data_IF_298412917620
#
_entry.id   IF_298412917620
#
_cell.length_a   1.000
_cell.length_b   1.000
_cell.length_c   1.000
_cell.angle_alpha   90.00
_cell.angle_beta   90.00
_cell.angle_gamma   90.00
#
_symmetry.space_group_name_H-M   'P 1'
#
loop_
_entity.id
_entity.type
_entity.pdbx_description
1 polymer ?
#
# COMPACT_ATOMS: atom_id res chain seq x y z
N UNK A 1 -36.55 38.93 42.45
CA UNK A 1 -35.83 38.13 42.36
C UNK A 1 -36.22 36.87 41.47
N UNK A 2 -36.49 36.76 40.48
CA UNK A 2 -37.07 36.34 39.62
C UNK A 2 -36.99 34.79 39.46
N UNK A 3 -38.01 33.75 39.66
CA UNK A 3 -37.90 32.61 39.41
C UNK A 3 -38.02 32.18 37.33
N UNK A 4 -38.69 32.97 36.93
CA UNK A 4 -38.97 33.29 35.60
C UNK A 4 -37.53 33.06 35.09
N UNK A 5 -36.38 33.23 35.40
CA UNK A 5 -34.95 33.35 34.75
C UNK A 5 -34.56 31.81 34.82
N UNK A 6 -34.72 31.34 35.92
CA UNK A 6 -34.22 29.77 35.95
C UNK A 6 -34.48 29.27 35.05
N UNK A 7 -36.04 29.01 34.50
CA UNK A 7 -36.86 28.74 34.01
C UNK A 7 -36.37 28.76 32.27
N UNK A 8 -36.12 29.74 32.05
CA UNK A 8 -35.55 30.17 30.95
C UNK A 8 -34.13 29.60 30.46
N UNK A 9 -33.12 29.52 31.29
CA UNK A 9 -31.61 28.93 30.97
C UNK A 9 -31.76 27.32 31.49
N UNK A 10 -32.61 26.22 31.96
CA UNK A 10 -33.27 24.84 31.73
C UNK A 10 -33.73 24.52 30.74
N UNK A 11 -34.48 25.54 30.42
CA UNK A 11 -35.37 25.42 28.74
C UNK A 11 -34.01 25.28 27.59
N UNK A 12 -32.92 26.75 27.67
CA UNK A 12 -31.60 26.71 27.16
C UNK A 12 -30.64 25.58 26.91
N UNK A 13 -30.84 24.78 27.99
CA UNK A 13 -29.89 23.60 28.33
C UNK A 13 -30.12 22.29 28.03
N UNK A 14 -31.44 22.07 27.48
CA UNK A 14 -32.16 21.17 26.87
C UNK A 14 -32.15 21.04 25.13
N UNK A 15 -31.86 21.94 24.56
CA UNK A 15 -31.46 21.90 23.13
C UNK A 15 -29.71 21.98 23.25
N UNK A 16 -28.97 21.82 23.54
CA UNK A 16 -27.92 21.30 23.69
C UNK A 16 -28.07 19.49 22.79
N UNK A 17 -28.24 19.79 21.61
CA UNK A 17 -28.56 19.01 20.66
C UNK A 17 -27.39 18.16 20.64
N UNK A 18 -27.49 16.50 21.01
CA UNK A 18 -26.50 15.73 20.57
C UNK A 18 -26.55 16.08 19.41
N UNK A 19 -25.62 16.66 18.51
CA UNK A 19 -24.93 16.97 17.25
C UNK A 19 -24.11 15.66 17.46
N UNK A 20 -24.83 14.50 16.96
CA UNK A 20 -24.52 13.17 15.94
C UNK A 20 -23.56 13.55 15.18
N UNK A 21 -22.38 13.96 15.25
CA UNK A 21 -21.37 14.07 13.33
C UNK A 21 -21.76 12.52 13.37
N UNK A 22 -22.41 12.43 12.52
CA UNK A 22 -22.44 10.84 11.97
C UNK A 22 -21.90 11.08 10.19
N UNK A 23 -20.33 11.05 10.96
CA UNK A 23 -19.39 10.84 9.98
C UNK A 23 -19.65 9.52 9.27
N UNK A 24 -20.90 9.60 7.74
CA UNK A 24 -21.24 8.69 7.18
C UNK A 24 -19.46 8.25 6.18
N UNK A 25 -19.04 7.38 7.25
CA UNK A 25 -17.88 6.73 6.45
C UNK A 25 -18.27 6.42 5.37
N UNK A 26 -18.73 7.01 3.94
CA UNK A 26 -19.03 6.45 2.66
C UNK A 26 -18.08 5.40 2.74
N UNK A 27 -17.49 3.87 2.43
CA UNK A 27 -16.82 3.10 2.22
C UNK A 27 -16.20 3.26 0.81
N UNK A 28 -15.58 4.50 0.39
CA UNK A 28 -15.34 4.66 -0.73
C UNK A 28 -13.95 3.56 -1.28
N UNK A 29 -14.21 3.11 -2.53
CA UNK A 29 -13.09 2.28 -2.97
C UNK A 29 -11.78 3.20 -3.24
N UNK A 30 -10.91 2.43 -2.31
CA UNK A 30 -9.68 3.46 -1.99
C UNK A 30 -9.06 4.19 -3.07
N UNK A 31 -8.54 5.35 -2.43
CA UNK A 31 -7.72 5.89 -3.48
C UNK A 31 -6.61 5.53 -4.07
N UNK A 32 -5.93 5.21 -4.89
CA UNK A 32 -4.66 5.45 -4.91
C UNK A 32 -3.80 6.01 -4.15
N UNK A 33 -3.36 5.84 -3.09
CA UNK A 33 -2.27 6.09 -2.26
C UNK A 33 -1.13 6.29 -3.00
N UNK A 34 -0.35 5.35 -4.17
CA UNK A 34 0.59 5.47 -4.78
C UNK A 34 0.89 4.86 -5.97
N UNK A 35 1.28 4.94 -7.25
CA UNK A 35 1.79 4.33 -8.57
C UNK A 35 2.86 4.39 -8.89
N UNK A 36 3.44 3.49 -9.09
CA UNK A 36 5.39 3.74 -9.95
C UNK A 36 4.79 4.09 -11.46
N UNK A 37 3.43 3.33 -12.25
CA UNK A 37 3.21 3.67 -13.43
C UNK A 37 1.85 3.56 -13.97
N UNK A 38 1.22 3.84 -14.93
CA UNK A 38 -0.03 3.89 -14.86
C UNK A 38 0.01 2.53 -15.68
N UNK A 39 -1.21 2.02 -15.73
CA UNK A 39 -1.91 0.68 -16.20
C UNK A 39 -1.48 0.34 -17.63
N UNK A 40 -0.90 -0.45 -18.07
CA UNK A 40 -0.34 -1.14 -19.85
C UNK A 40 -1.42 -1.75 -20.44
N UNK A 41 -1.12 -2.59 -21.13
CA UNK A 41 -2.05 -3.50 -22.23
C UNK A 41 -1.90 -4.96 -20.98
N UNK A 42 -2.87 -5.20 -20.40
CA UNK A 42 -3.45 -6.61 -19.94
C UNK A 42 -3.52 -7.28 -20.45
N UNK A 43 -4.00 -8.54 -20.56
CA UNK A 43 -3.66 -10.06 -20.97
C UNK A 43 -2.72 -10.53 -21.79
N UNK A 44 -1.11 -10.07 -21.12
CA UNK A 44 -0.16 -10.34 -22.01
C UNK A 44 0.22 -11.99 -21.55
N UNK A 45 0.65 -12.81 -22.43
CA UNK A 45 0.64 -14.11 -22.31
C UNK A 45 1.71 -14.98 -21.76
N UNK A 46 2.19 -16.28 -20.95
CA UNK A 46 3.70 -16.07 -20.74
C UNK A 46 4.22 -16.16 -21.77
N UNK A 47 3.99 -16.84 -23.19
CA UNK A 47 4.53 -17.13 -24.07
C UNK A 47 5.53 -15.23 -24.74
N UNK A 48 4.26 -15.12 -24.85
CA UNK A 48 5.20 -13.21 -25.22
C UNK A 48 5.93 -12.92 -23.86
N UNK A 49 6.18 -12.95 -22.83
CA UNK A 49 6.69 -12.70 -22.03
C UNK A 49 8.00 -13.37 -21.93
N UNK A 50 7.97 -14.88 -22.10
CA UNK A 50 9.07 -16.17 -22.34
C UNK A 50 9.93 -15.57 -23.64
N UNK A 51 9.18 -14.91 -24.96
CA UNK A 51 9.59 -14.48 -25.96
C UNK A 51 10.25 -12.90 -26.32
N UNK A 52 9.87 -12.20 -24.68
CA UNK A 52 10.55 -10.87 -24.85
C UNK A 52 9.84 -10.05 -26.30
N UNK A 53 8.62 -9.99 -26.15
CA UNK A 53 7.94 -9.08 -26.84
C UNK A 53 7.59 -7.95 -25.83
N UNK A 54 6.99 -8.75 -24.53
CA UNK A 54 6.34 -8.17 -23.62
C UNK A 54 7.94 -8.44 -22.26
N UNK A 55 8.42 -7.42 -21.93
CA UNK A 55 9.17 -7.75 -21.27
C UNK A 55 8.39 -7.60 -19.60
N UNK A 56 9.19 -8.94 -18.92
CA UNK A 56 8.90 -8.84 -17.92
C UNK A 56 9.85 -9.15 -16.55
N UNK A 57 9.69 -8.73 -15.61
CA UNK A 57 10.93 -8.58 -14.74
C UNK A 57 10.73 -9.97 -13.44
N UNK A 58 11.72 -11.14 -13.20
CA UNK A 58 10.33 -11.86 -12.51
C UNK A 58 10.87 -11.98 -11.18
N UNK A 59 10.38 -12.48 -10.51
CA UNK A 59 9.40 -12.84 -9.01
C UNK A 59 9.79 -13.97 -8.46
N UNK A 60 10.38 -14.52 -7.55
CA UNK A 60 10.75 -15.63 -7.50
C UNK A 60 11.10 -16.21 -6.04
N UNK A 61 10.67 -17.29 -5.25
CA UNK A 61 12.10 -17.73 -4.50
C UNK A 61 13.34 -17.23 -4.46
N UNK A 62 13.81 -16.17 -3.56
CA UNK A 62 15.04 -15.46 -3.11
C UNK A 62 15.07 -14.50 -4.23
N UNK A 63 14.13 -13.71 -4.71
CA UNK A 63 14.00 -12.66 -5.71
C UNK A 63 13.19 -12.24 -5.77
N UNK A 64 13.37 -10.64 -5.03
CA UNK A 64 11.89 -9.91 -4.77
C UNK A 64 12.46 -8.45 -6.23
N UNK A 65 11.27 -8.20 -6.30
CA UNK A 65 11.06 -6.34 -6.84
C UNK A 65 10.39 -5.50 -5.97
N UNK A 66 10.39 -4.52 -6.30
CA UNK A 66 9.53 -3.06 -5.28
C UNK A 66 10.05 -1.84 -5.55
N UNK A 67 9.37 -1.16 -5.05
CA UNK A 67 9.63 0.31 -5.45
C UNK A 67 9.24 1.28 -3.80
N UNK A 68 10.00 2.34 -4.34
CA UNK A 68 10.16 3.05 -2.86
C UNK A 68 8.87 4.25 -2.84
N UNK A 69 8.41 4.29 -1.91
CA UNK A 69 7.35 5.83 -2.35
C UNK A 69 7.40 6.67 -1.14
N UNK A 70 6.61 7.57 -1.28
CA UNK A 70 6.33 8.81 0.19
C UNK A 70 4.82 9.01 0.49
N UNK A 71 4.69 9.14 1.51
CA UNK A 71 3.28 9.40 2.24
C UNK A 71 3.15 10.72 2.21
N UNK A 72 2.70 11.65 2.22
CA UNK A 72 2.71 13.24 3.02
C UNK A 72 2.01 13.28 4.11
N UNK A 73 1.16 12.09 4.32
CA UNK A 73 0.72 12.34 5.06
C UNK A 73 0.01 10.73 5.64
N UNK A 74 -0.74 11.08 7.06
CA UNK A 74 -0.77 9.55 7.54
C UNK A 74 -1.99 9.00 6.74
N UNK A 75 -2.29 7.71 6.58
CA UNK A 75 -2.93 7.32 5.78
C UNK A 75 -3.46 5.60 5.89
N UNK A 76 -4.46 5.39 5.99
CA UNK A 76 -4.82 3.69 6.30
C UNK A 76 -5.14 3.31 4.40
N UNK A 77 -3.78 2.58 5.05
CA UNK A 77 -3.33 1.38 3.32
C UNK A 77 -4.92 0.37 3.37
N UNK A 78 -5.23 -0.12 2.18
CA UNK A 78 -6.32 -1.26 2.36
C UNK A 78 -5.64 -2.37 1.44
N UNK A 79 -5.23 -1.78 0.25
CA UNK A 79 -4.80 -2.84 -0.63
C UNK A 79 -3.51 -2.37 -1.00
N UNK A 80 -2.49 -3.30 -1.56
CA UNK A 80 -1.27 -3.22 -2.37
C UNK A 80 -1.21 -4.36 -3.65
N UNK A 81 -0.58 -3.97 -4.59
CA UNK A 81 -0.51 -5.02 -5.62
C UNK A 81 0.28 -3.96 -6.94
N UNK A 82 -0.05 -4.89 -8.17
CA UNK A 82 0.74 -4.19 -9.36
C UNK A 82 0.25 -5.09 -10.75
N UNK A 83 1.20 -4.61 -11.67
CA UNK A 83 0.58 -5.67 -13.07
C UNK A 83 1.47 -6.86 -13.11
N UNK A 84 0.79 -7.74 -12.98
CA UNK A 84 1.14 -9.47 -12.43
C UNK A 84 1.07 -10.07 -13.64
N UNK A 85 2.08 -11.59 -13.80
CA UNK A 85 1.45 -12.62 -14.39
C UNK A 85 2.46 -13.97 -13.70
N UNK A 86 1.64 -15.27 -13.63
CA UNK A 86 2.31 -16.25 -12.99
C UNK A 86 2.59 -17.18 -14.01
N UNK A 87 4.31 -17.24 -13.64
CA UNK A 87 5.38 -18.25 -14.62
C UNK A 87 4.74 -19.70 -14.62
N UNK A 88 3.99 -19.84 -13.67
CA UNK A 88 3.21 -21.47 -13.55
C UNK A 88 4.40 -22.56 -13.66
N UNK A 89 5.88 -22.84 -13.51
CA UNK A 89 6.30 -23.13 -13.03
C UNK A 89 6.27 -25.00 -12.66
N UNK A 90 5.20 -24.94 -12.05
CA UNK A 90 4.46 -26.44 -11.90
C UNK A 90 3.83 -27.58 -12.60
N UNK A 91 4.31 -26.90 -13.84
CA UNK A 91 4.29 -28.07 -14.92
C UNK A 91 2.81 -29.02 -15.16
N UNK A 92 1.81 -28.45 -14.72
CA UNK A 92 0.29 -29.05 -14.88
C UNK A 92 -0.29 -27.48 -15.83
N UNK A 93 -1.08 -28.17 -16.90
CA UNK A 93 -2.07 -27.09 -17.74
C UNK A 93 -3.09 -26.17 -16.37
N UNK A 94 -3.26 -27.05 -15.40
CA UNK A 94 -3.86 -26.73 -14.40
C UNK A 94 -3.28 -26.03 -13.23
N UNK A 95 -1.53 -25.86 -13.52
CA UNK A 95 -0.61 -26.04 -12.41
C UNK A 95 -0.69 -24.80 -11.59
N UNK A 96 -1.20 -25.65 -10.13
CA UNK A 96 -1.47 -24.38 -9.31
C UNK A 96 -0.22 -23.44 -9.25
N UNK A 97 -0.65 -21.72 -9.96
CA UNK A 97 0.22 -20.65 -9.27
C UNK A 97 0.63 -20.57 -7.92
N UNK A 98 1.42 -20.48 -7.38
CA UNK A 98 1.70 -20.31 -6.05
C UNK A 98 1.69 -19.18 -5.90
N UNK A 99 1.13 -18.83 -4.36
CA UNK A 99 1.06 -17.08 -3.71
C UNK A 99 2.56 -16.71 -3.98
N UNK A 100 2.57 -15.23 -4.52
CA UNK A 100 3.38 -14.22 -4.33
C UNK A 100 2.96 -13.46 -2.88
N UNK A 101 4.20 -13.00 -1.69
CA UNK A 101 3.89 -12.03 -0.82
C UNK A 101 4.28 -10.60 -1.59
N UNK A 102 3.04 -9.77 -1.18
CA UNK A 102 3.51 -8.27 -1.27
C UNK A 102 3.68 -7.58 0.15
N UNK A 103 4.60 -7.04 0.44
CA UNK A 103 5.05 -6.48 1.45
C UNK A 103 5.34 -4.90 1.34
N UNK A 104 4.75 -4.31 3.17
CA UNK A 104 5.43 -2.88 2.95
C UNK A 104 6.88 -2.96 3.94
N UNK A 105 7.42 -1.97 3.88
CA UNK A 105 8.63 -2.04 5.02
C UNK A 105 8.42 -0.44 5.44
N UNK A 106 9.21 0.16 6.28
CA UNK A 106 9.58 1.75 6.65
C UNK A 106 10.34 1.61 6.83
N UNK A 107 11.14 3.01 5.78
CA UNK A 107 12.24 3.38 5.14
C UNK A 107 12.33 4.48 6.39
N UNK A 108 13.74 5.11 6.16
CA UNK A 108 14.40 6.07 7.58
C UNK A 108 14.23 7.11 6.46
N UNK A 109 14.13 7.07 5.20
CA UNK A 109 14.83 8.16 4.35
C UNK A 109 14.94 8.05 2.49
N UNK A 110 14.53 8.93 1.64
CA UNK A 110 14.26 8.15 -0.17
C UNK A 110 15.47 6.84 -0.37
N UNK A 111 16.78 7.54 -0.17
CA UNK A 111 17.71 6.59 -0.01
C UNK A 111 17.96 5.27 0.75
N UNK A 112 16.85 5.05 1.43
CA UNK A 112 17.16 3.83 2.66
C UNK A 112 16.58 2.64 1.47
N UNK A 113 16.96 1.21 2.12
CA UNK A 113 16.34 0.19 1.99
C UNK A 113 15.83 -0.84 2.81
N UNK A 114 15.07 -1.59 3.04
CA UNK A 114 14.71 -2.44 3.91
C UNK A 114 16.45 -3.23 4.60
N UNK A 115 15.93 -3.38 5.95
CA UNK A 115 17.30 -3.64 6.86
C UNK A 115 17.23 -4.96 6.73
N UNK A 116 15.79 -6.02 5.77
CA UNK A 116 16.26 -7.45 6.18
C UNK A 116 15.29 -7.87 4.41
N UNK A 117 16.11 -9.11 3.91
CA UNK A 117 15.46 -10.06 2.98
C UNK A 117 14.30 -10.68 4.07
N UNK A 118 14.58 -11.54 4.93
CA UNK A 118 13.56 -12.37 5.09
C UNK A 118 12.48 -11.55 5.94
N UNK A 119 12.65 -10.40 6.10
CA UNK A 119 11.43 -9.17 7.08
C UNK A 119 11.75 -9.69 8.41
N UNK A 120 12.63 -10.14 9.37
CA UNK A 120 12.76 -10.72 10.54
C UNK A 120 13.25 -8.92 11.45
N UNK A 121 13.54 -7.25 10.37
CA UNK A 121 13.82 -6.59 10.91
C UNK A 121 12.38 -5.77 11.20
N UNK A 122 12.56 -4.70 12.49
CA UNK A 122 11.41 -3.93 12.77
C UNK A 122 11.00 -3.05 12.26
N UNK A 123 11.26 -2.61 10.74
CA UNK A 123 11.02 -1.96 9.72
C UNK A 123 9.64 -2.52 8.96
N UNK A 124 9.72 -3.76 9.06
CA UNK A 124 8.82 -4.58 8.46
C UNK A 124 7.36 -4.09 9.58
N UNK A 125 6.02 -3.71 8.27
CA UNK A 125 4.94 -3.68 8.60
C UNK A 125 4.12 -4.27 8.64
N UNK A 126 4.42 -4.97 7.86
CA UNK A 126 3.03 -6.18 7.23
C UNK A 126 2.58 -6.61 5.72
N UNK A 127 2.24 -7.63 5.43
CA UNK A 127 2.36 -8.17 4.51
C UNK A 127 0.61 -8.90 3.98
N UNK A 128 0.46 -9.65 2.71
CA UNK A 128 -0.51 -9.99 2.27
C UNK A 128 -0.11 -11.08 1.02
N UNK A 129 -1.35 -11.87 0.57
CA UNK A 129 -0.89 -12.72 -0.33
C UNK A 129 -1.68 -12.66 -1.29
N UNK A 130 -0.75 -12.26 -2.51
CA UNK A 130 -1.09 -11.63 -3.97
C UNK A 130 -0.87 -13.85 -4.81
N UNK A 131 -2.40 -13.64 -5.51
CA UNK A 131 -2.20 -15.12 -6.48
C UNK A 131 -2.37 -14.31 -8.00
N UNK A 132 -1.27 -14.15 -8.78
CA UNK A 132 -0.90 -13.61 -9.98
C UNK A 132 -1.63 -14.21 -11.05
N UNK A 133 -2.39 -14.00 -12.49
CA UNK A 133 -3.04 -14.64 -12.83
C UNK A 133 -2.71 -15.06 -14.24
N UNK A 134 -2.67 -15.80 -15.28
CA UNK A 134 -2.38 -16.71 -16.08
C UNK A 134 -1.94 -15.89 -17.25
N UNK A 135 -2.62 -14.86 -17.51
CA UNK A 135 -1.94 -13.74 -18.51
C UNK A 135 -2.41 -12.42 -17.75
N UNK A 136 -1.42 -11.20 -17.96
CA UNK A 136 -1.32 -10.26 -17.14
C UNK A 136 -2.47 -9.59 -16.34
N UNK A 137 -2.64 -9.26 -15.67
CA UNK A 137 -3.60 -8.40 -14.68
C UNK A 137 -3.16 -7.29 -13.89
N UNK A 138 -3.83 -6.49 -13.81
CA UNK A 138 -3.68 -5.46 -12.46
C UNK A 138 -4.13 -6.19 -11.06
N UNK A 139 -3.71 -6.78 -10.44
CA UNK A 139 -3.91 -7.43 -9.05
C UNK A 139 -3.53 -7.11 -7.56
N UNK A 140 -4.28 -7.48 -6.70
CA UNK A 140 -4.15 -6.99 -5.48
C UNK A 140 -4.48 -7.86 -4.03
N UNK A 141 -3.35 -7.65 -3.21
CA UNK A 141 -4.04 -8.59 -2.12
C UNK A 141 -4.74 -7.49 -0.75
N UNK A 142 -5.33 -7.90 0.17
CA UNK A 142 -6.08 -6.63 1.17
C UNK A 142 -4.76 -6.75 2.48
N UNK A 143 -4.48 -6.17 2.49
CA UNK A 143 -3.46 -5.64 3.80
C UNK A 143 -4.08 -4.20 4.47
N UNK A 144 -4.53 -3.99 5.65
CA UNK A 144 -4.75 -3.06 6.63
C UNK A 144 -3.62 -2.74 7.43
N UNK A 145 -3.02 -1.62 7.09
CA UNK A 145 -2.15 -0.93 7.34
C UNK A 145 -2.70 0.91 7.56
N UNK A 146 -2.38 1.10 8.98
CA UNK A 146 -2.34 2.71 9.31
C UNK A 146 -0.53 3.26 9.02
N UNK A 147 -0.12 3.98 8.04
CA UNK A 147 1.02 4.63 8.10
C UNK A 147 1.16 5.65 8.62
N UNK A 148 1.88 6.82 9.09
CA UNK A 148 1.94 7.48 9.07
C UNK A 148 3.17 8.63 7.79
N UNK A 149 3.17 9.73 7.64
CA UNK A 149 3.74 10.60 6.57
C UNK A 149 5.36 10.18 6.80
N UNK A 150 5.95 9.70 5.48
CA UNK A 150 7.21 8.92 5.30
C UNK A 150 7.54 8.29 4.44
N UNK A 151 8.53 7.72 4.07
CA UNK A 151 8.66 6.88 3.06
C UNK A 151 9.08 5.18 3.43
N UNK A 152 8.38 5.11 2.68
CA UNK A 152 8.21 3.25 2.18
C UNK A 152 8.68 2.36 1.24
N UNK A 153 8.63 1.19 1.67
CA UNK A 153 9.00 -0.01 0.31
C UNK A 153 7.83 -0.83 -0.18
N UNK A 154 6.85 -0.88 -1.12
CA UNK A 154 6.57 -1.83 -1.32
C UNK A 154 7.15 -2.89 -1.98
N UNK A 155 7.06 -4.24 -1.67
CA UNK A 155 8.15 -5.40 -2.25
C UNK A 155 6.90 -6.87 -2.43
N UNK A 156 7.63 -7.19 -3.72
CA UNK A 156 6.81 -8.07 -4.05
C UNK A 156 7.77 -8.97 -4.12
N UNK A 157 7.44 -10.38 -3.86
CA UNK A 157 8.43 -11.74 -3.53
C UNK A 157 7.71 -13.14 -3.89
N UNK A 158 8.68 -13.92 -3.60
CA UNK A 158 8.31 -15.24 -3.49
C UNK A 158 9.16 -15.94 -2.23
N UNK A 159 8.26 -16.92 -1.46
CA UNK A 159 9.31 -18.05 -0.52
C UNK A 159 9.42 -17.40 1.11
N UNK A 160 8.81 -16.45 0.97
CA UNK A 160 9.04 -15.76 2.80
C UNK A 160 7.32 -15.21 2.95
N UNK A 161 7.49 -14.98 4.25
CA UNK A 161 5.46 -14.53 4.53
C UNK A 161 4.43 -15.83 4.27
N UNK A 162 4.33 -16.57 4.23
CA UNK A 162 3.22 -17.56 3.82
C UNK A 162 3.07 -17.84 2.25
N UNK A 163 4.25 -17.06 1.13
CA UNK A 163 4.18 -17.34 -0.09
C UNK A 163 4.54 -18.68 -0.38
N UNK A 164 4.34 -19.47 -1.22
CA UNK A 164 4.31 -20.59 -1.86
C UNK A 164 6.01 -21.06 -1.92
N UNK A 165 6.72 -22.02 -1.00
CA UNK A 165 7.80 -21.67 -0.92
C UNK A 165 8.55 -22.53 -2.84
N UNK A 166 7.72 -23.58 -3.30
CA UNK A 166 8.10 -23.99 -4.36
C UNK A 166 7.72 -23.55 -5.59
N UNK A 167 6.41 -22.29 -5.57
CA UNK A 167 5.58 -21.94 -6.99
C UNK A 167 5.39 -20.60 -7.16
N UNK A 168 6.03 -19.97 -6.07
CA UNK A 168 5.57 -18.29 -6.38
C UNK A 168 6.34 -17.29 -7.19
N UNK A 169 6.20 -17.81 -8.13
CA UNK A 169 6.92 -17.33 -9.23
C UNK A 169 5.57 -16.85 -10.08
N UNK A 170 6.57 -15.17 -10.43
CA UNK A 170 5.65 -14.30 -11.28
C UNK A 170 6.63 -13.59 -12.14
N UNK A 171 6.22 -12.45 -12.77
CA UNK A 171 6.81 -11.45 -13.60
C UNK A 171 6.03 -10.17 -13.10
N UNK A 172 6.52 -9.14 -12.71
CA UNK A 172 6.04 -7.86 -12.84
C UNK A 172 6.38 -7.48 -14.65
N UNK A 173 4.98 -6.91 -15.22
CA UNK A 173 5.16 -6.77 -16.81
C UNK A 173 5.52 -5.47 -16.57
N UNK A 174 7.22 -5.21 -17.92
CA UNK A 174 7.23 -3.88 -18.04
C UNK A 174 6.85 -2.80 -19.00
N UNK A 175 5.32 -3.11 -19.21
CA UNK A 175 4.40 -2.56 -20.63
C UNK A 175 3.76 -0.74 -19.81
N UNK A 176 4.28 -0.58 -18.65
CA UNK A 176 3.14 0.53 -18.57
C UNK A 176 4.22 1.67 -17.95
N UNK A 177 3.86 3.09 -18.57
CA UNK A 177 4.23 4.19 -18.56
C UNK A 177 4.86 4.66 -17.55
N UNK A 178 5.78 5.02 -16.96
CA UNK A 178 5.98 5.01 -14.99
C UNK A 178 5.24 6.85 -15.01
N UNK A 179 4.94 6.44 -13.73
CA UNK A 179 4.33 7.92 -13.30
C UNK A 179 5.59 8.69 -12.42
N UNK A 180 5.85 10.03 -12.74
CA UNK A 180 7.39 10.76 -12.14
C UNK A 180 8.30 9.38 -12.54
N UNK A 181 9.06 9.88 -11.45
CA UNK A 181 10.35 8.95 -10.82
C UNK A 181 10.52 7.93 -10.20
N UNK A 182 9.93 6.64 -10.67
CA UNK A 182 9.86 5.80 -9.49
C UNK A 182 11.19 4.93 -8.92
N UNK A 183 11.40 4.72 -8.15
CA UNK A 183 12.54 4.04 -7.55
C UNK A 183 12.53 2.93 -6.94
N UNK A 184 12.90 2.23 -8.20
CA UNK A 184 12.51 0.65 -8.23
C UNK A 184 13.58 0.26 -7.20
N UNK A 185 13.43 -1.01 -6.58
CA UNK A 185 14.56 -1.47 -5.83
C UNK A 185 13.97 -2.93 -6.15
N UNK A 186 15.21 -4.10 -5.80
CA UNK A 186 15.06 -5.18 -5.61
C UNK A 186 16.28 -6.16 -5.14
N UNK A 187 16.13 -7.18 -4.90
CA UNK A 187 16.81 -8.33 -4.17
C UNK A 187 16.81 -9.71 -4.71
N UNK A 188 17.90 -9.85 -5.01
CA UNK A 188 18.41 -11.07 -6.08
C UNK A 188 19.52 -11.69 -5.24
N UNK A 189 19.61 -12.95 -5.18
CA UNK A 189 20.62 -14.25 -4.90
C UNK A 189 20.54 -14.97 -5.98
N UNK A 190 21.94 -15.30 -6.70
CA UNK A 190 22.83 -15.03 -5.62
C UNK A 190 24.37 -14.86 -7.27
N UNK A 191 25.13 -14.20 -6.81
CA UNK A 191 26.88 -14.46 -7.01
C UNK A 191 27.88 -13.40 -6.52
N UNK A 192 27.66 -12.42 -5.67
CA UNK A 192 28.76 -11.38 -5.49
C UNK A 192 27.92 -10.60 -4.61
N UNK A 193 27.04 -10.80 -3.89
CA UNK A 193 26.64 -10.01 -2.55
C UNK A 193 24.83 -10.11 -2.83
N UNK A 194 24.37 -10.25 -1.24
CA UNK A 194 23.41 -10.35 -0.75
C UNK A 194 23.37 -9.19 -0.39
N UNK A 195 22.89 -8.27 -1.14
CA UNK A 195 21.88 -6.82 -0.29
C UNK A 195 20.39 -6.73 -1.26
N UNK A 196 20.16 -5.29 -0.62
CA UNK A 196 19.09 -4.76 -1.34
C UNK A 196 20.10 -3.64 -2.75
N UNK A 197 19.61 -3.24 -3.82
CA UNK A 197 20.01 -3.01 -4.63
C UNK A 197 19.28 -1.95 -5.61
N UNK A 198 19.42 -0.76 -5.75
CA UNK A 198 18.54 0.31 -7.04
C UNK A 198 18.48 -0.53 -8.25
N UNK A 199 17.06 -0.38 -8.21
CA UNK A 199 16.85 -1.21 -9.49
C UNK A 199 17.30 0.16 -10.74
N UNK A 200 17.80 -1.09 -11.84
CA UNK A 200 18.61 -0.61 -13.30
C UNK A 200 17.79 0.12 -14.11
N UNK A 201 18.48 -0.07 -15.33
CA UNK A 201 17.62 0.79 -16.47
C UNK A 201 17.12 -1.23 -16.50
N UNK A 202 17.02 -1.88 -16.43
CA UNK A 202 15.87 -3.01 -16.70
C UNK A 202 15.29 -3.40 -15.68
N UNK A 203 14.70 -2.37 -14.41
CA UNK A 203 13.71 -2.47 -13.56
C UNK A 203 12.36 -1.62 -13.94
N UNK A 204 12.32 -0.67 -14.94
CA UNK A 204 11.50 0.48 -15.02
C UNK A 204 10.18 -0.31 -15.81
N UNK A 205 9.33 0.63 -15.92
CA UNK A 205 7.66 0.49 -16.55
C UNK A 205 6.85 -0.77 -15.94
N UNK A 206 7.70 -0.93 -14.61
CA UNK A 206 6.50 -1.98 -13.71
C UNK A 206 5.66 -1.24 -13.13
N UNK A 207 4.58 -1.60 -12.87
CA UNK A 207 2.87 -1.05 -11.77
C UNK A 207 3.33 -1.53 -10.45
N UNK A 208 3.46 -0.93 -9.75
CA UNK A 208 3.24 -1.20 -8.41
C UNK A 208 2.33 -0.12 -7.83
N UNK A 209 0.88 -0.95 -6.88
CA UNK A 209 -0.31 -0.03 -6.29
C UNK A 209 -0.10 0.20 -4.97
N UNK A 210 -0.29 1.13 -4.26
CA UNK A 210 -0.34 1.24 -2.88
C UNK A 210 -2.51 1.66 -3.13
N UNK A 211 -3.24 1.56 -2.71
CA UNK A 211 -4.70 1.75 -2.49
C UNK A 211 -4.96 2.28 -1.00
N UNK A 212 -5.79 2.98 -0.62
CA UNK A 212 -6.06 3.51 0.42
C UNK A 212 -7.07 4.77 0.88
N UNK A 213 -6.99 5.31 2.04
CA UNK A 213 -7.40 6.71 2.01
C UNK A 213 -6.30 7.29 2.81
N UNK A 214 -6.47 8.75 2.71
CA UNK A 214 -5.61 9.57 3.59
C UNK A 214 -6.22 10.05 4.63
N UNK A 215 -5.61 9.58 6.16
CA UNK A 215 -6.46 10.27 7.49
C UNK A 215 -6.57 12.19 7.55
N UNK A 216 -7.47 12.40 7.19
CA UNK A 216 -7.62 14.23 7.31
C UNK A 216 -7.14 14.16 8.91
N UNK A 217 -5.76 14.71 9.14
CA UNK A 217 -5.40 15.67 9.74
C UNK A 217 -6.70 16.23 10.65
N UNK A 218 -6.64 16.54 11.91
CA UNK A 218 -7.89 16.82 12.58
C UNK A 218 -7.75 18.66 12.17
N UNK A 219 -8.24 18.78 10.97
CA UNK A 219 -8.21 19.98 10.85
C UNK A 219 -7.86 21.34 11.88
N UNK A 220 -7.11 22.71 11.74
CA UNK A 220 -7.18 23.42 12.91
C UNK A 220 -8.68 24.16 13.49
N UNK A 221 -9.48 24.09 12.65
CA UNK A 221 -10.89 24.59 12.98
C UNK A 221 -11.60 23.55 14.02
N UNK A 222 -11.27 22.21 13.67
CA UNK A 222 -11.73 21.00 14.70
C UNK A 222 -11.01 21.15 16.14
N UNK A 223 -9.84 21.68 15.93
CA UNK A 223 -9.00 21.90 17.07
C UNK A 223 -9.86 23.46 17.90
N UNK A 224 -9.84 24.10 16.99
CA UNK A 224 -10.35 25.59 17.21
C UNK A 224 -11.93 25.54 17.80
N UNK A 225 -12.91 24.98 17.83
CA UNK A 225 -14.11 24.36 17.86
C UNK A 225 -14.21 23.54 19.34
N UNK A 226 -13.09 22.32 19.38
CA UNK A 226 -12.90 22.32 20.65
C UNK A 226 -12.68 23.21 21.89
N UNK A 227 -11.54 24.38 21.17
CA UNK A 227 -11.16 25.40 22.14
C UNK A 227 -12.06 25.96 22.68
N UNK A 228 -13.12 26.62 21.31
CA UNK A 228 -14.52 27.46 22.11
C UNK A 228 -15.11 26.91 22.83
N UNK A 229 -15.49 25.24 22.43
CA UNK A 229 -16.23 24.54 23.41
C UNK A 229 -15.84 24.81 24.90
N UNK A 230 -14.91 24.23 24.90
CA UNK A 230 -13.88 24.47 26.28
C UNK A 230 -14.29 25.59 27.31
N UNK A 231 -13.95 26.93 26.14
CA UNK A 231 -14.00 27.91 27.11
C UNK A 231 -15.09 28.71 27.87
N UNK A 232 -16.05 28.28 26.86
CA UNK A 232 -17.62 28.52 26.92
C UNK A 232 -17.87 27.31 28.20
N UNK A 233 -17.56 26.16 27.94
CA UNK A 233 -17.84 25.49 29.51
C UNK A 233 -17.36 25.64 30.62
N UNK A 234 -16.09 26.20 30.46
CA UNK A 234 -15.52 27.18 31.59
C UNK A 234 -15.65 28.15 32.36
N UNK A 235 -16.62 29.36 32.23
CA UNK A 235 -17.00 30.23 32.23
C UNK A 235 -18.34 30.10 32.32
N UNK A 236 -18.98 28.88 32.75
CA UNK A 236 -20.32 28.48 33.33
C UNK A 236 -19.96 27.71 34.72
N UNK A 237 -18.93 27.28 34.66
CA UNK A 237 -18.38 26.73 36.64
C UNK A 237 -17.40 27.18 37.08
#
# INVERSE_FOLDING_TARGET
MNQDFFEYVLAATRVAGLAVVFVLTEMTSGAILYQSATLGPTGVSLQEVQDQIVRGRNIYPGGFQGVRFYLPSKSKVSRVGGHLIGLGLGGSEEGGRGDIFAAVVNLSGESDMPDSADFSTPDFLGSTLITPPRTSADVYGELRLTLDAGWYALVLGGGFLGSDRGLGFAAAVQNNPSTGDPRYIGWQSPYDGIDWTEGGVYDRNQRFVVEGVVVPEPGSGALLWCLVVGAWWRSRH
#
